data_IF_224085370343
#
_entry.id   IF_224085370343
#
_cell.length_a   1.000
_cell.length_b   1.000
_cell.length_c   1.000
_cell.angle_alpha   90.00
_cell.angle_beta   90.00
_cell.angle_gamma   90.00
#
_symmetry.space_group_name_H-M   'P 1'
#
loop_
_entity.id
_entity.type
_entity.pdbx_description
1 polymer ?
#
# COMPACT_ATOMS: atom_id res chain seq x y z
N UNK A 1 -16.89 30.39 -5.46
CA UNK A 1 -18.42 29.98 -5.17
C UNK A 1 -18.11 31.20 -3.47
N UNK A 2 -18.54 31.92 -4.03
CA UNK A 2 -18.40 33.31 -2.35
C UNK A 2 -19.28 32.18 -1.20
N UNK A 3 -19.01 31.31 -0.74
CA UNK A 3 -19.21 31.30 0.77
C UNK A 3 -19.86 31.77 1.67
N UNK A 4 -20.60 32.56 2.00
CA UNK A 4 -20.53 34.03 2.71
C UNK A 4 -20.55 32.58 4.58
N UNK A 5 -19.16 32.54 4.67
CA UNK A 5 -19.04 31.88 5.76
C UNK A 5 -19.43 32.34 6.92
N UNK A 6 -20.30 31.93 7.74
CA UNK A 6 -20.76 32.85 9.11
C UNK A 6 -19.66 33.46 10.16
N UNK A 7 -19.74 34.73 10.74
CA UNK A 7 -18.78 35.08 11.08
C UNK A 7 -18.16 34.77 12.26
N UNK A 8 -19.55 34.24 12.91
CA UNK A 8 -19.57 33.60 14.24
C UNK A 8 -20.13 32.32 14.19
N UNK A 9 -19.22 31.66 14.86
CA UNK A 9 -19.52 29.69 15.01
C UNK A 9 -20.70 29.67 15.86
N UNK A 10 -21.60 28.94 16.12
CA UNK A 10 -22.49 28.55 16.75
C UNK A 10 -22.36 27.70 17.91
N UNK A 11 -22.64 28.41 19.19
CA UNK A 11 -22.32 27.55 20.11
C UNK A 11 -22.52 26.07 20.47
N UNK A 12 -21.41 25.25 20.57
CA UNK A 12 -21.30 23.80 20.49
C UNK A 12 -21.26 23.35 19.12
N UNK A 13 -20.43 23.78 17.95
CA UNK A 13 -20.52 23.47 16.58
C UNK A 13 -18.97 23.14 16.71
N UNK A 14 -18.79 22.01 16.69
CA UNK A 14 -17.01 21.32 15.76
C UNK A 14 -17.39 21.34 14.37
N UNK A 15 -15.83 21.43 14.16
CA UNK A 15 -15.40 21.23 12.85
C UNK A 15 -15.65 20.03 12.28
N UNK A 16 -16.27 19.83 11.24
CA UNK A 16 -16.04 18.57 10.18
C UNK A 16 -14.78 17.79 10.54
N UNK A 17 -14.55 16.98 11.07
CA UNK A 17 -12.92 16.09 11.26
C UNK A 17 -12.89 15.32 9.57
N UNK A 18 -11.91 16.00 8.95
CA UNK A 18 -11.45 15.69 8.26
C UNK A 18 -11.53 13.72 8.16
N UNK A 19 -12.17 13.59 6.94
CA UNK A 19 -12.63 11.98 6.79
C UNK A 19 -11.64 10.77 6.18
N UNK A 20 -10.37 10.69 6.84
CA UNK A 20 -9.79 9.81 6.16
C UNK A 20 -10.69 8.67 4.93
N UNK A 21 -10.05 8.45 4.00
CA UNK A 21 -10.84 7.71 3.18
C UNK A 21 -9.61 6.82 2.06
N UNK A 22 -9.60 5.75 1.77
CA UNK A 22 -9.71 4.57 0.88
C UNK A 22 -8.36 3.58 1.79
N UNK A 23 -7.47 2.78 1.10
CA UNK A 23 -6.43 1.84 1.01
C UNK A 23 -5.67 1.94 0.39
N UNK A 24 -4.43 1.85 1.47
CA UNK A 24 -2.99 1.90 0.72
C UNK A 24 -3.21 0.04 0.53
N UNK A 25 -2.18 -0.20 -0.38
CA UNK A 25 -1.74 -1.99 -0.20
C UNK A 25 -0.12 -1.55 -0.26
N UNK A 26 0.75 -2.14 0.44
CA UNK A 26 1.83 -2.35 0.61
C UNK A 26 1.93 -3.92 0.14
N UNK A 27 2.18 -4.06 -1.27
CA UNK A 27 2.30 -5.34 -1.96
C UNK A 27 3.71 -5.96 -2.39
N UNK A 28 4.27 -6.68 -1.40
CA UNK A 28 5.73 -7.25 -1.08
C UNK A 28 5.64 -8.83 -0.95
N UNK A 29 7.08 -9.22 -1.32
CA UNK A 29 7.23 -10.71 -0.20
C UNK A 29 7.70 -10.37 1.04
N UNK A 30 7.88 -9.59 1.65
CA UNK A 30 8.20 -9.10 3.33
C UNK A 30 9.36 -9.77 3.59
N UNK A 31 10.29 -10.25 2.60
CA UNK A 31 11.67 -10.97 2.80
C UNK A 31 12.61 -9.81 3.59
N UNK A 32 13.02 -8.74 2.66
CA UNK A 32 14.17 -7.67 2.85
C UNK A 32 13.30 -6.33 3.42
N UNK A 33 12.06 -6.32 4.07
CA UNK A 33 11.84 -4.86 4.38
C UNK A 33 12.36 -4.46 5.73
N UNK A 34 13.43 -3.86 6.42
CA UNK A 34 13.29 -3.45 7.58
C UNK A 34 11.89 -3.11 8.22
N UNK A 35 12.30 -2.58 9.59
CA UNK A 35 11.35 -1.79 10.65
C UNK A 35 11.10 -0.56 9.88
N UNK A 36 12.08 0.03 9.52
CA UNK A 36 12.21 1.28 8.91
C UNK A 36 11.52 1.71 7.54
N UNK A 37 11.50 0.93 6.94
CA UNK A 37 11.12 0.69 5.60
C UNK A 37 9.07 0.14 5.40
N UNK A 38 9.29 -0.17 6.66
CA UNK A 38 8.14 -0.27 6.86
C UNK A 38 7.36 0.83 7.57
N UNK A 39 8.06 1.30 8.68
CA UNK A 39 7.68 2.59 9.32
C UNK A 39 7.28 3.86 7.90
N UNK A 40 8.40 4.03 7.11
CA UNK A 40 8.01 4.57 6.01
C UNK A 40 6.52 4.55 5.38
N UNK A 41 6.45 3.61 5.51
CA UNK A 41 4.92 2.83 4.33
C UNK A 41 3.75 3.38 5.15
N UNK A 42 3.82 3.13 6.97
CA UNK A 42 3.38 3.41 7.72
C UNK A 42 2.80 5.41 7.75
N UNK A 43 3.90 5.43 7.96
CA UNK A 43 3.95 7.21 7.69
C UNK A 43 3.39 7.64 6.40
N UNK A 44 3.77 7.37 5.19
CA UNK A 44 2.96 7.36 3.71
C UNK A 44 1.62 7.45 3.62
N UNK A 45 1.37 6.53 4.47
CA UNK A 45 0.06 6.34 4.71
C UNK A 45 -0.76 7.18 5.64
N UNK A 46 -0.28 7.56 6.70
CA UNK A 46 -0.77 8.78 7.46
C UNK A 46 -0.39 10.19 6.44
N UNK A 47 0.92 10.95 6.16
CA UNK A 47 0.45 11.78 5.72
C UNK A 47 -0.67 11.77 4.61
N UNK A 48 -1.40 10.99 3.25
CA UNK A 48 -1.92 10.45 2.52
C UNK A 48 -3.10 10.80 3.22
N UNK A 49 -3.80 10.73 4.49
CA UNK A 49 -4.63 10.39 4.98
C UNK A 49 -5.29 9.34 4.80
N UNK A 50 -5.03 7.70 4.40
CA UNK A 50 -5.35 6.68 4.32
C UNK A 50 -6.31 5.96 5.73
N UNK A 51 -7.48 5.11 5.23
CA UNK A 51 -8.29 5.26 6.31
C UNK A 51 -7.51 3.60 6.86
N UNK A 52 -7.27 3.07 5.68
CA UNK A 52 -6.40 1.82 5.82
C UNK A 52 -5.47 1.32 5.08
N UNK A 53 -3.96 1.12 5.90
CA UNK A 53 -2.82 0.14 5.65
C UNK A 53 -3.08 -1.05 5.41
N UNK A 54 -3.02 -2.03 4.15
CA UNK A 54 -3.09 -3.49 3.74
C UNK A 54 -2.11 -4.09 3.27
N UNK A 55 -1.36 -4.36 4.85
CA UNK A 55 -0.01 -5.25 4.17
C UNK A 55 -0.07 -6.30 3.26
N UNK A 56 0.18 -6.52 2.21
CA UNK A 56 -0.17 -7.93 1.34
C UNK A 56 1.21 -8.49 1.21
N UNK A 57 1.79 -9.62 1.49
CA UNK A 57 2.15 -10.76 1.93
C UNK A 57 2.48 -11.58 0.86
N UNK A 58 3.21 -12.12 -0.28
CA UNK A 58 3.74 -12.68 -1.13
C UNK A 58 3.97 -14.22 -1.05
N UNK A 59 2.81 -15.64 -1.40
CA UNK A 59 3.56 -16.72 -1.23
C UNK A 59 4.33 -17.03 -1.81
N UNK A 60 5.38 -18.04 -1.33
CA UNK A 60 6.66 -18.58 -2.26
C UNK A 60 5.98 -18.97 -3.96
N UNK A 61 5.28 -19.12 -3.96
CA UNK A 61 4.39 -19.57 -5.01
C UNK A 61 4.90 -18.70 -6.57
N UNK A 62 4.19 -17.74 -5.65
CA UNK A 62 3.84 -16.10 -6.28
C UNK A 62 5.48 -15.71 -6.63
N UNK A 63 6.18 -15.85 -5.72
CA UNK A 63 7.58 -14.99 -5.83
C UNK A 63 8.62 -15.62 -6.43
N UNK A 64 7.96 -17.60 -6.70
CA UNK A 64 8.50 -18.08 -7.43
C UNK A 64 8.42 -17.68 -9.74
N UNK A 65 7.19 -17.27 -9.51
CA UNK A 65 6.72 -16.92 -11.10
C UNK A 65 7.32 -15.19 -11.06
N UNK A 66 7.49 -14.51 -9.97
CA UNK A 66 7.39 -13.03 -10.57
C UNK A 66 9.06 -12.71 -10.35
N UNK A 67 10.06 -13.10 -9.24
CA UNK A 67 11.16 -12.51 -8.93
C UNK A 67 12.26 -13.64 -8.89
N UNK A 68 11.63 -14.72 -8.60
CA UNK A 68 13.05 -16.11 -8.48
C UNK A 68 13.87 -15.46 -7.31
N UNK A 69 13.05 -15.06 -6.33
CA UNK A 69 14.07 -14.91 -5.18
C UNK A 69 13.88 -15.89 -4.50
N UNK A 70 14.54 -16.09 -3.43
CA UNK A 70 15.12 -16.76 -2.47
C UNK A 70 14.15 -16.16 -1.27
N UNK A 71 13.18 -17.31 0.02
CA UNK A 71 12.32 -16.60 0.92
C UNK A 71 12.31 -17.48 1.66
N UNK A 72 12.27 -16.94 2.78
CA UNK A 72 11.39 -18.14 4.14
C UNK A 72 10.31 -18.03 3.95
N UNK A 73 9.71 -19.32 4.54
CA UNK A 73 8.41 -19.86 4.33
C UNK A 73 7.49 -18.77 4.41
N UNK A 74 6.09 -18.53 3.89
CA UNK A 74 5.00 -17.98 3.88
C UNK A 74 4.77 -17.44 5.01
N UNK A 75 4.78 -18.69 6.33
CA UNK A 75 4.37 -18.56 7.72
C UNK A 75 5.56 -18.09 8.28
N UNK A 76 6.40 -17.97 7.95
CA UNK A 76 7.45 -17.62 9.08
C UNK A 76 7.51 -15.82 8.71
N UNK A 77 7.55 -15.37 7.25
CA UNK A 77 7.41 -14.22 7.56
C UNK A 77 6.04 -13.37 7.73
N UNK A 78 5.28 -13.99 7.78
CA UNK A 78 3.72 -13.64 8.31
C UNK A 78 3.69 -13.45 9.59
N UNK A 79 4.86 -14.47 10.80
CA UNK A 79 4.58 -14.13 11.84
C UNK A 79 5.47 -12.70 12.47
N UNK A 80 6.33 -12.76 11.61
CA UNK A 80 7.68 -11.64 12.09
C UNK A 80 6.44 -10.16 11.67
N UNK A 81 6.22 -9.95 10.20
CA UNK A 81 4.90 -9.12 10.22
C UNK A 81 3.99 -8.75 10.97
N UNK A 82 3.35 -10.00 11.56
CA UNK A 82 2.55 -9.69 12.82
C UNK A 82 3.05 -9.46 14.07
N UNK A 83 3.98 -9.42 14.92
CA UNK A 83 5.02 -9.01 15.48
C UNK A 83 5.38 -7.36 15.44
N UNK A 84 5.95 -7.29 14.18
CA UNK A 84 6.31 -5.68 13.68
C UNK A 84 4.77 -4.95 14.66
N UNK A 85 3.42 -5.39 13.79
CA UNK A 85 2.19 -4.64 13.57
C UNK A 85 1.93 -4.54 15.46
N UNK A 86 2.07 -5.94 16.15
CA UNK A 86 1.47 -5.53 17.64
C UNK A 86 2.59 -4.08 18.09
N UNK A 87 4.08 -4.53 17.73
CA UNK A 87 4.62 -3.32 17.99
C UNK A 87 4.25 -2.14 17.99
N UNK A 88 3.56 -2.02 16.88
CA UNK A 88 3.77 -0.50 16.21
C UNK A 88 2.55 -0.04 16.78
N UNK A 89 1.42 -1.11 17.29
CA UNK A 89 -0.04 -0.60 17.59
C UNK A 89 0.30 -0.67 19.11
N UNK A 90 1.00 -1.31 19.71
CA UNK A 90 1.59 -0.94 21.43
C UNK A 90 1.96 0.51 21.31
N UNK A 91 3.50 0.82 20.56
CA UNK A 91 3.75 2.02 20.57
C UNK A 91 2.97 3.49 20.53
N UNK A 92 1.63 3.49 19.91
CA UNK A 92 0.88 4.23 19.46
C UNK A 92 1.44 5.22 18.98
N UNK A 93 2.23 4.65 17.63
CA UNK A 93 2.94 5.36 16.39
C UNK A 93 1.92 5.77 15.06
N UNK A 94 0.73 4.79 15.68
CA UNK A 94 0.01 5.43 14.24
C UNK A 94 -0.61 6.55 14.63
N UNK A 95 -1.40 7.25 13.48
CA UNK A 95 -1.88 8.52 13.35
C UNK A 95 -3.28 8.43 13.82
N UNK A 96 -3.80 8.89 14.08
CA UNK A 96 -5.79 8.65 14.74
C UNK A 96 -6.42 8.37 13.10
N UNK A 97 -7.00 6.79 13.12
CA UNK A 97 -8.14 6.79 12.34
C UNK A 97 -7.32 5.55 11.31
N UNK A 98 -5.91 5.74 10.94
CA UNK A 98 -5.29 4.74 9.89
C UNK A 98 -5.08 3.17 11.14
N UNK A 99 -5.74 2.23 10.15
CA UNK A 99 -5.72 0.75 10.68
C UNK A 99 -4.86 0.24 9.79
N UNK A 100 -4.01 -0.75 10.18
CA UNK A 100 -2.77 -1.75 9.57
C UNK A 100 -3.91 -3.24 9.56
N UNK A 101 -3.88 -3.87 8.62
CA UNK A 101 -4.34 -5.03 8.42
C UNK A 101 -3.26 -5.82 7.53
N UNK A 102 -2.75 -6.98 8.11
CA UNK A 102 -2.29 -7.85 7.11
C UNK A 102 -3.11 -8.85 6.19
N UNK A 103 -2.94 -8.51 5.49
CA UNK A 103 -3.98 -10.09 4.15
C UNK A 103 -3.51 -11.04 3.75
N UNK A 104 -4.60 -12.31 4.20
CA UNK A 104 -4.15 -13.25 4.13
C UNK A 104 -3.69 -14.49 3.12
N UNK A 105 -4.86 -13.88 1.55
CA UNK A 105 -5.23 -14.16 1.04
C UNK A 105 -4.03 -14.92 -0.20
N UNK A 106 -2.68 -15.14 -0.14
CA UNK A 106 -1.85 -16.24 -0.26
C UNK A 106 -1.72 -17.08 0.06
N UNK A 107 -1.36 -16.88 1.31
CA UNK A 107 -1.59 -18.14 2.56
C UNK A 107 -3.07 -19.06 2.41
N UNK A 108 -3.90 -18.25 2.28
CA UNK A 108 -5.50 -19.35 1.81
C UNK A 108 -4.95 -20.06 0.55
N UNK A 109 -4.71 -19.29 -0.44
CA UNK A 109 -4.72 -20.11 -1.57
C UNK A 109 -3.57 -20.92 -1.78
N UNK A 110 -2.41 -20.47 -1.33
CA UNK A 110 -1.25 -21.64 -1.67
C UNK A 110 -0.80 -21.74 -2.70
N UNK A 111 -1.08 -21.07 -3.48
CA UNK A 111 -0.61 -21.28 -4.79
C UNK A 111 -0.50 -20.02 -5.32
N UNK A 112 0.35 -19.62 -7.16
CA UNK A 112 0.43 -18.67 -7.41
C UNK A 112 -0.51 -18.11 -7.38
N UNK A 113 -0.99 -16.42 -7.38
CA UNK A 113 -1.45 -15.74 -7.48
C UNK A 113 -1.41 -14.36 -8.65
N UNK A 114 -1.73 -14.50 -9.74
CA UNK A 114 -1.68 -13.41 -10.65
C UNK A 114 -1.89 -11.79 -9.95
N UNK A 115 -0.96 -11.01 -10.17
CA UNK A 115 -1.29 -9.89 -9.55
C UNK A 115 -2.55 -9.05 -10.13
N UNK A 116 -3.37 -9.86 -10.60
CA UNK A 116 -4.83 -9.31 -11.30
C UNK A 116 -5.64 -9.76 -10.43
N UNK A 117 -5.29 -10.67 -10.02
CA UNK A 117 -6.15 -11.43 -9.36
C UNK A 117 -6.63 -10.64 -7.88
N UNK A 118 -5.04 -10.68 -7.46
CA UNK A 118 -4.95 -10.30 -6.05
C UNK A 118 -5.82 -8.89 -6.01
N UNK A 119 -4.97 -7.99 -6.99
CA UNK A 119 -5.88 -6.59 -7.18
C UNK A 119 -7.41 -6.66 -7.19
N UNK A 120 -7.87 -7.58 -7.91
CA UNK A 120 -9.44 -7.73 -8.12
C UNK A 120 -9.94 -8.60 -6.47
N UNK A 121 -9.59 -9.02 -5.37
CA UNK A 121 -9.66 -9.30 -4.24
C UNK A 121 -9.63 -8.34 -3.57
N UNK A 122 -8.78 -7.60 -3.44
CA UNK A 122 -8.41 -6.23 -2.94
C UNK A 122 -9.34 -5.27 -2.68
N UNK A 123 -9.61 -4.56 -4.20
CA UNK A 123 -10.48 -4.19 -4.64
C UNK A 123 -12.01 -4.65 -4.29
N UNK A 124 -12.33 -5.40 -4.15
CA UNK A 124 -13.60 -6.23 -3.52
C UNK A 124 -13.73 -5.93 -1.97
N UNK A 125 -12.80 -6.07 -1.20
CA UNK A 125 -12.63 -6.13 0.16
C UNK A 125 -12.48 -4.66 0.65
N UNK A 126 -11.81 -4.32 0.06
CA UNK A 126 -11.18 -2.70 0.74
C UNK A 126 -11.68 -1.39 0.22
N UNK A 127 -11.89 -0.25 0.70
CA UNK A 127 -12.81 0.94 0.09
C UNK A 127 -11.95 1.39 -0.66
N UNK A 128 -12.36 2.14 -1.73
CA UNK A 128 -11.36 2.82 -2.39
C UNK A 128 -11.36 4.61 -1.80
N UNK A 129 -10.38 5.22 -2.76
CA UNK A 129 -9.23 4.44 -3.76
C UNK A 129 -8.11 4.03 -3.33
N UNK A 130 -7.85 3.42 -4.22
CA UNK A 130 -6.71 2.63 -4.15
C UNK A 130 -5.22 3.55 -4.52
N UNK A 131 -4.70 3.07 -3.65
CA UNK A 131 -3.31 3.18 -3.72
C UNK A 131 -2.08 1.92 -3.35
N UNK A 132 -1.45 1.55 -4.50
CA UNK A 132 -0.67 0.33 -4.43
C UNK A 132 1.10 0.96 -4.00
N UNK A 133 1.38 0.62 -3.31
CA UNK A 133 3.00 0.45 -2.71
C UNK A 133 3.90 -0.05 -2.69
N UNK A 134 4.99 -0.14 -3.86
CA UNK A 134 5.89 -1.02 -4.49
C UNK A 134 7.27 -0.49 -4.40
N UNK A 135 7.87 -1.52 -4.08
CA UNK A 135 9.19 -1.36 -4.40
C UNK A 135 9.71 -0.84 -6.25
N UNK A 136 10.68 -0.17 -6.25
CA UNK A 136 10.87 0.08 -7.65
C UNK A 136 11.02 -0.81 -8.71
N UNK A 137 11.70 -2.12 -8.36
CA UNK A 137 11.76 -3.31 -9.52
C UNK A 137 10.62 -4.14 -9.46
N UNK A 138 9.62 -3.78 -8.09
CA UNK A 138 7.66 -4.62 -8.10
C UNK A 138 7.08 -3.73 -9.26
N UNK A 139 7.16 -2.18 -9.38
CA UNK A 139 6.54 -1.41 -9.81
C UNK A 139 7.15 -1.83 -11.23
N UNK A 140 8.13 -1.89 -11.55
CA UNK A 140 8.75 -2.36 -13.11
C UNK A 140 8.18 -3.72 -14.01
N UNK A 141 8.40 -4.59 -12.86
CA UNK A 141 7.39 -5.79 -13.12
C UNK A 141 5.92 -5.86 -13.54
N UNK A 142 5.14 -4.88 -12.02
CA UNK A 142 3.65 -4.70 -13.01
C UNK A 142 3.62 -4.22 -14.15
N UNK A 143 4.60 -3.18 -14.17
CA UNK A 143 4.10 -2.63 -15.65
C UNK A 143 4.54 -3.36 -16.68
N UNK A 144 5.33 -4.67 -16.82
CA UNK A 144 5.70 -5.94 -17.57
C UNK A 144 4.21 -6.52 -17.98
N UNK A 145 3.17 -6.29 -17.11
CA UNK A 145 2.13 -7.41 -17.31
C UNK A 145 1.14 -6.77 -18.12
N UNK A 146 0.59 -7.71 -19.05
CA UNK A 146 -0.53 -7.37 -19.75
C UNK A 146 -1.53 -6.72 -18.78
N UNK A 147 -1.87 -6.64 -17.42
CA UNK A 147 -2.83 -6.66 -16.76
C UNK A 147 -2.62 -4.65 -16.19
N UNK A 148 -1.55 -4.29 -16.15
CA UNK A 148 -0.97 -3.08 -15.88
C UNK A 148 -2.01 -2.22 -16.44
N UNK A 149 -1.98 -1.89 -17.63
CA UNK A 149 -3.03 -0.46 -18.45
C UNK A 149 -4.49 -0.76 -17.76
N UNK A 150 -5.18 -2.02 -17.31
CA UNK A 150 -6.42 -2.01 -16.99
C UNK A 150 -6.30 -1.23 -15.55
N UNK A 151 -5.08 -1.97 -14.51
CA UNK A 151 -5.02 -1.16 -13.33
C UNK A 151 -4.58 0.16 -13.18
N UNK A 152 -3.65 0.63 -13.77
CA UNK A 152 -3.03 1.95 -13.34
C UNK A 152 -3.98 3.07 -13.77
N UNK A 153 -5.09 2.95 -14.45
CA UNK A 153 -6.58 3.90 -14.36
C UNK A 153 -7.17 4.11 -13.61
N UNK A 154 -7.33 2.69 -12.26
CA UNK A 154 -8.25 2.58 -11.03
C UNK A 154 -7.43 2.62 -9.93
N UNK A 155 -5.95 2.43 -9.96
CA UNK A 155 -5.74 2.98 -8.90
C UNK A 155 -3.77 3.55 -9.24
N UNK A 156 -3.13 4.11 -7.99
CA UNK A 156 -2.18 4.90 -7.97
C UNK A 156 -0.98 4.13 -7.69
N UNK A 157 0.21 4.53 -7.98
CA UNK A 157 1.57 3.77 -7.40
C UNK A 157 2.19 4.55 -6.55
N UNK A 158 3.12 4.07 -5.27
CA UNK A 158 3.60 5.10 -4.55
C UNK A 158 5.22 4.19 -4.47
N UNK A 159 6.09 4.53 -5.47
CA UNK A 159 7.13 3.59 -5.19
C UNK A 159 7.73 4.12 -3.66
N UNK A 160 8.48 2.82 -3.31
CA UNK A 160 9.00 3.08 -2.05
C UNK A 160 10.61 3.91 -2.25
N UNK A 161 11.02 3.64 -2.92
CA UNK A 161 12.27 4.92 -3.93
C UNK A 161 12.19 5.27 -5.24
N UNK A 162 13.14 6.01 -5.51
CA UNK A 162 13.29 6.46 -6.94
C UNK A 162 13.71 4.93 -7.72
N UNK A 163 13.08 4.98 -9.18
CA UNK A 163 13.87 3.53 -9.46
C UNK A 163 14.87 4.25 -10.32
N UNK A 164 16.21 3.21 -10.45
CA UNK A 164 17.13 2.89 -11.07
C UNK A 164 17.14 2.91 -12.64
N UNK A 165 16.26 1.81 -13.01
CA UNK A 165 15.55 2.20 -14.38
C UNK A 165 13.76 2.09 -14.48
N UNK A 166 13.38 2.81 -15.54
CA UNK A 166 11.93 2.82 -15.75
C UNK A 166 11.68 2.70 -17.01
N UNK A 167 11.03 1.34 -16.67
CA UNK A 167 9.43 0.69 -17.34
C UNK A 167 8.93 1.84 -18.75
N UNK A 168 9.12 1.53 -19.72
CA UNK A 168 8.29 2.64 -20.81
C UNK A 168 6.72 2.81 -20.62
N UNK A 169 6.39 1.92 -19.95
CA UNK A 169 4.32 1.70 -19.32
C UNK A 169 4.73 2.98 -18.08
N UNK A 170 5.79 3.14 -17.06
CA UNK A 170 5.49 3.55 -15.99
C UNK A 170 5.90 5.34 -16.80
N UNK A 171 6.66 5.57 -17.55
CA UNK A 171 7.11 6.75 -18.08
C UNK A 171 5.93 7.15 -18.91
N UNK A 172 5.42 6.63 -19.92
CA UNK A 172 3.56 7.02 -20.16
C UNK A 172 2.99 6.98 -18.79
N UNK A 173 3.11 6.03 -18.09
CA UNK A 173 1.70 6.53 -16.89
C UNK A 173 2.69 7.65 -16.10
N UNK A 174 3.14 8.86 -16.04
CA UNK A 174 3.67 9.17 -14.78
C UNK A 174 3.18 9.84 -13.92
N UNK A 175 2.12 10.24 -14.64
CA UNK A 175 0.98 10.71 -13.66
C UNK A 175 0.31 10.43 -12.54
N UNK A 176 0.39 9.03 -13.11
CA UNK A 176 -0.46 7.74 -12.31
C UNK A 176 0.34 7.54 -11.20
N UNK A 177 1.49 7.83 -10.85
CA UNK A 177 2.91 7.11 -9.86
C UNK A 177 3.45 8.51 -8.83
N UNK A 178 4.09 7.93 -8.16
CA UNK A 178 4.85 9.25 -7.26
C UNK A 178 5.81 8.18 -6.44
N UNK A 179 7.00 9.17 -6.05
CA UNK A 179 8.08 7.97 -5.04
C UNK A 179 7.47 8.60 -3.80
N UNK A 180 7.71 7.78 -2.68
CA UNK A 180 7.07 8.16 -1.35
C UNK A 180 8.57 9.10 -0.82
N UNK A 181 7.99 10.41 0.29
CA UNK A 181 8.82 11.33 0.54
C UNK A 181 9.15 10.73 1.75
N UNK A 182 10.75 10.87 1.81
CA UNK A 182 11.08 11.14 3.48
C UNK A 182 10.34 12.63 4.09
N UNK A 183 10.32 12.46 5.21
CA UNK A 183 9.99 13.37 5.95
C UNK A 183 11.61 14.16 6.06
N UNK A 184 12.24 15.51 5.79
CA UNK A 184 13.19 16.39 6.44
C UNK A 184 13.22 15.98 8.23
#
# INVERSE_FOLDING_TARGET
MNRNLPTSVPFGYEPPKEQLKGTMILYDSFQHLSNEALGLAVETAGKMRFAKLVLYPLHEETIRRMTKEAVLPYYKRLDRLHDWKRAVESERVLNVGLTITVEGLEGKRKKYTPIDAALRHLADSYPSPYFLYLAPDMANLFASYSSFEEWIVKLRLVLSSPPAALHPKLERYRHRWDVAQNSP
#
